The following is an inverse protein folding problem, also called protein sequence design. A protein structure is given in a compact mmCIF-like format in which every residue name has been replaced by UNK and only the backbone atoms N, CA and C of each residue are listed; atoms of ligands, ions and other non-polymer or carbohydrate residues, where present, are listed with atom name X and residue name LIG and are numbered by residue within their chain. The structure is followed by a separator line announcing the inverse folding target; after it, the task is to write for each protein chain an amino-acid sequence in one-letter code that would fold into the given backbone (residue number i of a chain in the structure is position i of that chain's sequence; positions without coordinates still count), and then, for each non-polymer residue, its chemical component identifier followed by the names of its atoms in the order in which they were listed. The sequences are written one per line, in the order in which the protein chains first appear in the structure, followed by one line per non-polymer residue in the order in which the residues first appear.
data_IF_255536920522
#
_entry.id   IF_255536920522
#
_cell.length_a   1.000
_cell.length_b   1.000
_cell.length_c   1.000
_cell.angle_alpha   90.00
_cell.angle_beta   90.00
_cell.angle_gamma   90.00
#
_symmetry.space_group_name_H-M   'P 1'
#
loop_
_entity.id
_entity.type
_entity.pdbx_description
1 polymer ?
#
# COMPACT_ATOMS: atom_id res chain seq x y z
N UNK A 1 -17.41 12.39 -45.92
CA UNK A 1 -16.38 11.63 -45.34
C UNK A 1 -16.50 11.21 -44.37
N UNK A 2 -16.75 9.71 -44.56
CA UNK A 2 -17.26 8.31 -43.80
C UNK A 2 -16.05 8.01 -42.77
N UNK A 3 -16.67 7.38 -41.31
CA UNK A 3 -15.33 6.87 -40.37
C UNK A 3 -14.46 7.69 -39.57
N UNK A 4 -14.74 7.22 -38.52
CA UNK A 4 -14.45 5.66 -37.58
C UNK A 4 -15.23 6.34 -36.32
N UNK A 5 -16.33 5.14 -36.18
CA UNK A 5 -16.97 4.90 -35.14
C UNK A 5 -16.40 3.99 -34.20
N UNK A 6 -15.59 4.72 -33.27
CA UNK A 6 -15.00 4.29 -32.27
C UNK A 6 -15.43 2.91 -31.75
N UNK A 7 -15.31 1.50 -31.93
CA UNK A 7 -15.70 0.82 -31.27
C UNK A 7 -15.65 0.40 -30.17
N UNK A 8 -16.69 0.87 -28.90
CA UNK A 8 -16.06 0.72 -27.45
C UNK A 8 -16.65 -0.71 -27.07
N UNK A 9 -15.42 -1.69 -27.16
CA UNK A 9 -16.41 -2.42 -26.63
C UNK A 9 -16.50 -2.62 -24.97
N UNK A 10 -17.53 -2.55 -25.10
CA UNK A 10 -18.46 -2.78 -23.94
C UNK A 10 -18.60 -4.41 -23.17
N UNK A 11 -17.06 -4.23 -22.53
CA UNK A 11 -17.10 -5.25 -21.84
C UNK A 11 -17.97 -5.50 -20.56
N UNK A 12 -19.55 -6.56 -20.83
CA UNK A 12 -20.57 -6.66 -19.92
C UNK A 12 -19.78 -7.19 -18.42
N UNK A 13 -18.98 -6.73 -18.15
CA UNK A 13 -18.42 -7.01 -16.31
C UNK A 13 -19.39 -6.07 -15.63
N UNK A 14 -20.00 -7.11 -14.79
CA UNK A 14 -20.96 -6.39 -13.51
C UNK A 14 -20.15 -5.47 -13.00
N UNK A 15 -20.48 -4.08 -12.62
CA UNK A 15 -19.51 -2.97 -12.06
C UNK A 15 -19.39 -3.82 -10.51
N UNK A 16 -18.16 -3.71 -10.56
CA UNK A 16 -18.06 -4.29 -8.79
C UNK A 16 -18.83 -2.99 -8.26
N UNK A 17 -19.29 -3.48 -6.89
CA UNK A 17 -20.28 -2.07 -6.06
C UNK A 17 -19.11 -1.21 -6.02
N UNK A 18 -17.38 -2.04 -5.35
CA UNK A 18 -16.55 -0.28 -5.23
C UNK A 18 -16.49 0.42 -6.34
N UNK A 19 -16.37 -0.18 -7.93
CA UNK A 19 -16.91 0.81 -9.07
C UNK A 19 -17.47 1.92 -8.86
N UNK A 20 -18.83 1.27 -8.51
CA UNK A 20 -20.33 2.34 -8.62
C UNK A 20 -19.80 3.17 -7.19
N UNK A 21 -19.67 2.74 -6.48
CA UNK A 21 -19.40 3.69 -5.35
C UNK A 21 -18.33 4.63 -5.41
N UNK A 22 -16.88 4.40 -5.97
CA UNK A 22 -16.02 5.23 -5.93
C UNK A 22 -16.16 6.22 -7.38
N UNK A 23 -17.11 5.56 -8.51
CA UNK A 23 -17.73 7.01 -9.44
C UNK A 23 -18.87 7.75 -8.95
N UNK A 24 -19.53 7.30 -7.88
CA UNK A 24 -20.02 8.16 -6.77
C UNK A 24 -19.65 9.23 -5.72
N UNK A 25 -18.72 9.06 -5.09
CA UNK A 25 -17.92 9.54 -4.76
C UNK A 25 -16.80 10.76 -5.58
N UNK A 26 -16.67 10.03 -6.36
CA UNK A 26 -16.47 11.45 -7.57
C UNK A 26 -17.30 12.15 -8.11
N UNK A 27 -18.46 12.00 -7.81
CA UNK A 27 -19.48 12.36 -8.52
C UNK A 27 -19.72 13.98 -7.00
N UNK A 28 -19.77 13.27 -6.19
CA UNK A 28 -20.02 13.94 -4.64
C UNK A 28 -19.01 14.26 -4.08
N UNK A 29 -17.51 14.82 -4.77
CA UNK A 29 -16.02 15.30 -4.09
C UNK A 29 -16.52 15.71 -2.54
N UNK A 30 -17.41 16.54 -1.90
CA UNK A 30 -17.70 17.02 -0.47
C UNK A 30 -17.36 15.44 -0.17
N UNK A 31 -18.37 14.69 -0.19
CA UNK A 31 -18.39 13.58 0.47
C UNK A 31 -17.54 12.71 0.66
N UNK A 32 -16.76 13.00 -0.58
CA UNK A 32 -15.20 11.93 -0.63
C UNK A 32 -14.28 12.76 -0.20
N UNK A 33 -14.65 13.95 0.20
CA UNK A 33 -13.24 14.13 1.17
C UNK A 33 -13.80 13.98 2.42
N UNK A 34 -15.30 14.73 2.72
CA UNK A 34 -15.51 14.18 4.59
C UNK A 34 -14.98 12.48 4.47
N UNK A 35 -15.34 11.70 3.72
CA UNK A 35 -14.91 10.38 3.91
C UNK A 35 -13.59 10.24 4.20
N UNK A 36 -12.67 10.63 3.25
CA UNK A 36 -10.92 10.65 3.30
C UNK A 36 -10.71 11.32 4.66
N UNK A 37 -10.83 12.37 5.16
CA UNK A 37 -10.88 13.23 6.40
C UNK A 37 -10.81 11.91 7.67
N UNK A 38 -12.29 11.16 7.18
CA UNK A 38 -13.35 10.32 8.32
C UNK A 38 -12.00 9.34 8.65
N UNK A 39 -11.46 9.16 7.72
CA UNK A 39 -10.53 7.44 7.81
C UNK A 39 -9.55 7.69 8.12
N UNK A 40 -8.59 9.08 7.51
CA UNK A 40 -7.63 9.54 8.37
C UNK A 40 -7.79 9.86 10.00
N UNK A 41 -8.45 10.53 10.38
CA UNK A 41 -9.08 10.37 12.02
C UNK A 41 -9.06 8.84 12.51
N UNK A 42 -9.81 8.12 11.47
CA UNK A 42 -10.45 6.81 12.47
C UNK A 42 -9.27 5.73 12.11
N UNK A 43 -8.38 6.10 11.15
CA UNK A 43 -6.70 5.41 11.38
C UNK A 43 -6.10 5.78 12.28
N UNK A 44 -5.76 7.01 12.80
CA UNK A 44 -5.31 7.55 14.26
C UNK A 44 -6.00 6.93 15.21
N UNK A 45 -7.32 6.79 15.43
CA UNK A 45 -8.12 6.48 16.25
C UNK A 45 -7.74 4.82 17.15
N UNK A 46 -7.67 4.12 15.46
CA UNK A 46 -7.60 2.57 15.67
C UNK A 46 -6.27 2.46 15.88
N UNK A 47 -5.19 2.99 15.68
CA UNK A 47 -3.74 2.71 16.23
C UNK A 47 -3.30 3.37 17.48
N UNK A 48 -4.01 4.47 17.40
CA UNK A 48 -3.53 5.01 18.90
C UNK A 48 -4.26 4.00 20.01
N UNK A 49 -5.35 3.38 19.90
CA UNK A 49 -6.20 2.34 20.79
C UNK A 49 -4.73 0.95 20.54
N UNK A 50 -4.77 0.74 19.64
CA UNK A 50 -3.86 -0.43 19.06
C UNK A 50 -2.51 -0.73 19.96
N UNK A 51 -1.89 0.81 19.89
CA UNK A 51 -0.57 1.03 20.82
C UNK A 51 -0.71 0.79 22.09
N UNK A 52 -2.04 1.79 22.93
CA UNK A 52 -2.45 1.27 24.08
C UNK A 52 -2.83 -0.02 24.60
N UNK A 53 -2.96 -1.06 23.55
CA UNK A 53 -3.11 -1.93 24.29
C UNK A 53 -2.12 -2.62 24.66
N UNK A 54 -0.64 -2.25 23.87
CA UNK A 54 0.61 -2.66 23.42
C UNK A 54 1.46 -2.33 24.29
N UNK A 55 1.18 -1.00 24.71
CA UNK A 55 2.16 -0.24 25.63
C UNK A 55 2.00 -0.78 27.03
N UNK A 56 1.54 -1.62 27.64
CA UNK A 56 2.22 -2.09 29.31
C UNK A 56 3.25 -2.51 29.59
N UNK A 57 4.12 -3.00 28.26
CA UNK A 57 5.38 -3.64 29.06
C UNK A 57 7.04 -2.16 28.23
N UNK A 58 6.39 -1.30 27.67
CA UNK A 58 7.20 -0.48 27.63
C UNK A 58 7.20 0.79 28.76
N UNK A 59 8.26 1.09 28.49
CA UNK A 59 8.11 2.73 29.52
C UNK A 59 8.09 4.07 29.07
N UNK A 60 8.07 3.90 27.35
CA UNK A 60 7.59 4.68 26.70
C UNK A 60 6.55 4.87 25.15
N UNK A 61 6.03 5.80 25.12
CA UNK A 61 5.06 5.18 23.39
C UNK A 61 6.07 5.65 22.20
N UNK A 62 7.43 6.39 22.79
CA UNK A 62 8.31 6.43 21.45
C UNK A 62 8.58 4.67 20.69
N UNK A 63 8.61 3.89 21.82
CA UNK A 63 8.98 2.68 20.73
C UNK A 63 8.32 2.25 20.63
N UNK A 64 6.89 2.22 20.37
CA UNK A 64 5.55 2.16 19.49
C UNK A 64 5.49 3.19 18.71
N UNK A 65 6.15 4.01 18.61
CA UNK A 65 5.93 5.10 17.18
C UNK A 65 6.55 4.29 15.68
N UNK A 66 7.08 3.55 15.73
CA UNK A 66 6.87 3.27 14.12
C UNK A 66 5.74 1.95 14.08
N UNK A 67 4.95 0.78 15.08
CA UNK A 67 4.23 0.34 15.10
C UNK A 67 2.98 1.49 14.41
N UNK A 68 2.92 2.76 15.16
CA UNK A 68 1.59 3.70 15.03
C UNK A 68 1.47 3.97 13.95
N UNK A 69 2.77 4.27 12.93
CA UNK A 69 2.61 4.90 11.65
C UNK A 69 1.90 4.26 10.91
N UNK A 70 3.25 2.77 10.87
CA UNK A 70 2.67 2.03 10.00
C UNK A 70 1.36 1.39 10.35
N UNK A 71 0.62 1.22 10.80
CA UNK A 71 -1.00 0.93 11.26
C UNK A 71 -1.59 2.09 10.41
N UNK A 72 -1.05 3.45 10.74
CA UNK A 72 -1.81 4.50 10.33
C UNK A 72 -1.86 4.54 8.45
N UNK A 73 -0.33 3.96 8.23
CA UNK A 73 -0.41 4.12 6.55
C UNK A 73 -1.13 3.09 6.20
N UNK A 74 -1.40 1.75 7.08
CA UNK A 74 -1.98 0.32 6.42
C UNK A 74 -3.17 0.98 6.27
N UNK A 75 -4.00 1.30 7.14
CA UNK A 75 -5.75 1.57 7.20
C UNK A 75 -6.02 2.54 5.85
N UNK A 76 -4.89 3.73 5.73
CA UNK A 76 -4.87 4.30 4.97
C UNK A 76 -5.33 4.14 3.48
N UNK A 77 -3.63 3.16 3.29
CA UNK A 77 -3.68 2.73 1.86
C UNK A 77 -4.56 1.65 1.44
N UNK A 78 -5.06 1.12 2.55
CA UNK A 78 -6.01 -0.19 1.94
C UNK A 78 -7.24 0.50 1.76
N UNK A 79 -7.56 1.52 2.78
CA UNK A 79 -8.50 2.14 2.18
C UNK A 79 -8.73 2.96 0.52
N UNK A 80 -7.88 3.47 0.43
CA UNK A 80 -6.88 4.30 -1.06
C UNK A 80 -7.28 2.82 -1.97
N UNK A 81 -6.67 2.30 -2.24
CA UNK A 81 -6.67 1.00 -2.93
C UNK A 81 -8.05 0.11 -2.86
N UNK A 82 -8.72 0.25 -2.11
CA UNK A 82 -10.28 -0.37 -1.78
C UNK A 82 -11.03 0.30 -3.00
N UNK A 83 -11.02 2.07 -2.23
CA UNK A 83 -12.38 3.03 -2.92
C UNK A 83 -11.70 3.51 -4.00
N UNK A 84 -10.41 4.41 -3.76
CA UNK A 84 -10.10 5.45 -4.92
C UNK A 84 -9.63 4.92 -6.30
N UNK A 85 -8.93 3.76 -5.94
CA UNK A 85 -8.34 2.92 -6.99
C UNK A 85 -9.06 2.47 -8.08
N UNK A 86 -9.11 2.54 -9.52
CA UNK A 86 -10.25 1.98 -10.36
C UNK A 86 -9.33 1.26 -11.13
N UNK A 87 -7.62 1.06 -11.11
CA UNK A 87 -7.15 0.62 -12.08
C UNK A 87 -6.76 -1.35 -12.00
N UNK A 88 -6.07 -1.91 -12.30
CA UNK A 88 -5.59 -2.91 -12.61
C UNK A 88 -5.42 -3.73 -10.96
N UNK A 89 -6.11 -5.02 -10.67
CA UNK A 89 -5.65 -5.50 -9.41
C UNK A 89 -4.04 -5.72 -9.03
N UNK A 90 -3.36 -6.00 -9.97
CA UNK A 90 -1.76 -5.73 -9.90
C UNK A 90 -1.23 -4.29 -9.42
N UNK A 91 -1.30 -3.39 -10.48
CA UNK A 91 -0.75 -2.13 -10.47
C UNK A 91 -1.37 -1.92 -8.77
N UNK A 92 -2.16 -2.13 -8.70
CA UNK A 92 -2.75 -1.33 -7.08
C UNK A 92 -1.88 -1.86 -5.84
N UNK A 93 -1.65 -3.19 -5.77
CA UNK A 93 -1.17 -3.86 -5.05
C UNK A 93 0.29 -3.58 -4.82
N UNK A 94 0.87 -3.22 -6.35
CA UNK A 94 2.43 -2.62 -6.40
C UNK A 94 2.62 -1.25 -5.98
N UNK A 95 1.96 -0.32 -6.13
CA UNK A 95 2.01 0.79 -5.48
C UNK A 95 1.30 0.64 -3.74
N UNK A 96 0.97 -0.05 -3.43
CA UNK A 96 0.47 -0.12 -2.13
C UNK A 96 1.96 -0.54 -1.19
N UNK A 97 3.00 -1.92 -2.29
CA UNK A 97 3.77 -2.22 -1.82
C UNK A 97 5.11 -1.28 -1.50
N UNK A 98 5.15 -0.39 -3.32
CA UNK A 98 6.42 0.72 -2.82
C UNK A 98 6.06 1.71 -1.68
N UNK A 99 5.00 2.11 -1.55
CA UNK A 99 4.53 3.37 -0.06
C UNK A 99 5.24 2.33 1.32
N UNK A 100 5.25 0.91 1.25
CA UNK A 100 5.84 0.31 2.75
C UNK A 100 7.13 -0.03 2.33
N UNK A 101 7.73 0.09 1.21
CA UNK A 101 8.94 -0.38 1.63
C UNK A 101 9.77 1.03 1.21
N UNK A 102 9.45 1.96 0.72
CA UNK A 102 10.31 3.42 0.96
C UNK A 102 9.50 4.03 1.71
N UNK A 103 8.56 3.93 2.37
CA UNK A 103 8.21 4.80 3.93
C UNK A 103 9.13 4.38 4.52
N UNK A 104 9.02 2.25 5.06
CA UNK A 104 9.64 1.79 5.98
C UNK A 104 11.59 1.93 5.65
N UNK A 105 11.92 2.09 4.26
CA UNK A 105 13.13 1.66 4.34
C UNK A 105 13.76 3.63 4.49
N UNK A 106 13.31 4.65 3.78
CA UNK A 106 13.61 5.93 4.65
C UNK A 106 13.39 6.29 5.75
N UNK A 107 12.06 5.90 6.38
CA UNK A 107 12.36 6.52 7.71
C UNK A 107 12.75 5.65 9.06
N UNK A 108 13.42 4.48 8.59
CA UNK A 108 14.12 3.47 9.57
C UNK A 108 15.52 4.15 9.88
N UNK A 109 16.38 4.37 8.87
CA UNK A 109 17.52 5.05 9.16
C UNK A 109 18.00 6.21 9.90
N UNK A 110 16.33 7.29 9.29
CA UNK A 110 16.31 8.72 9.97
C UNK A 110 15.95 8.51 11.50
N UNK A 111 15.50 7.31 11.53
CA UNK A 111 14.51 7.41 13.20
C UNK A 111 16.11 6.85 13.85
N UNK A 112 16.80 5.55 13.19
CA UNK A 112 17.63 4.78 13.91
C UNK A 112 19.10 5.57 14.13
N UNK A 113 19.40 6.44 13.17
CA UNK A 113 20.24 7.50 13.46
C UNK A 113 20.02 9.40 14.35
N UNK A 114 18.57 9.91 13.47
CA UNK A 114 18.42 11.23 14.21
C UNK A 114 16.84 11.20 15.19
N UNK A 115 16.68 10.49 14.64
CA UNK A 115 15.31 10.42 16.23
C UNK A 115 13.93 10.98 15.24
N UNK A 116 12.61 10.83 15.33
CA UNK A 116 12.00 11.52 15.08
C UNK A 116 11.47 12.79 15.60
N UNK A 117 11.94 14.46 15.03
CA UNK A 117 11.51 15.42 15.74
C UNK A 117 10.13 15.71 15.25
N UNK A 118 9.18 15.50 15.60
CA UNK A 118 7.93 15.91 14.99
C UNK A 118 7.22 17.36 15.46
N UNK A 119 7.62 17.94 16.93
CA UNK A 119 7.48 19.07 17.40
C UNK A 119 8.54 19.38 17.40
N UNK A 120 8.53 21.24 17.68
CA UNK A 120 9.99 22.06 17.52
C UNK A 120 10.64 21.79 19.20
N UNK A 121 11.44 22.25 19.63
CA UNK A 121 12.67 22.59 20.63
C UNK A 121 12.28 22.41 22.00
N UNK A 122 11.41 21.34 22.22
CA UNK A 122 11.27 21.15 23.73
C UNK A 122 11.79 19.56 23.55
N UNK A 123 12.69 19.12 24.48
CA UNK A 123 13.20 17.59 24.64
C UNK A 123 12.41 16.79 24.81
N UNK A 124 11.26 16.90 25.21
CA UNK A 124 10.40 15.84 26.17
C UNK A 124 9.39 15.18 25.06
N UNK A 125 9.03 16.13 23.81
CA UNK A 125 8.06 15.31 22.83
C UNK A 125 8.80 15.05 21.54
N UNK A 126 10.07 14.26 21.44
CA UNK A 126 10.74 14.11 20.50
C UNK A 126 10.95 12.94 20.69
N UNK A 127 10.53 12.14 19.57
CA UNK A 127 11.24 10.00 19.77
C UNK A 127 12.55 10.43 19.65
N UNK A 128 13.30 9.61 20.13
CA UNK A 128 15.21 10.21 20.65
C UNK A 128 15.53 8.91 19.52
N UNK A 129 16.47 9.33 18.75
CA UNK A 129 17.32 8.16 18.15
C UNK A 129 17.39 6.72 18.63
N UNK A 130 17.03 5.49 18.21
CA UNK A 130 16.88 3.89 18.23
C UNK A 130 18.15 3.97 19.20
N UNK A 131 19.26 4.48 18.36
CA UNK A 131 20.82 4.29 18.99
C UNK A 131 21.04 4.68 20.44
N UNK A 132 20.23 5.62 20.49
CA UNK A 132 20.17 6.12 22.28
C UNK A 132 18.84 6.26 22.88
N UNK A 133 17.97 5.07 22.89
CA UNK A 133 17.35 4.47 23.49
C UNK A 133 17.50 3.45 24.15
N UNK A 134 16.86 3.11 24.84
CA UNK A 134 17.18 1.49 25.98
C UNK A 134 17.44 0.00 25.19
N UNK A 135 18.43 -0.48 25.17
CA UNK A 135 18.58 -1.79 24.49
C UNK A 135 17.66 -2.77 24.92
N UNK A 136 17.18 -2.92 25.90
CA UNK A 136 15.98 -3.80 26.24
C UNK A 136 14.79 -3.71 25.71
N UNK A 137 14.66 -2.14 25.26
CA UNK A 137 13.75 -2.06 24.34
C UNK A 137 13.65 -1.69 22.53
N UNK A 138 14.61 -1.15 22.25
CA UNK A 138 15.17 -0.37 21.00
C UNK A 138 15.15 -1.77 19.98
N UNK A 139 14.82 -3.12 20.45
CA UNK A 139 14.49 -4.01 18.96
C UNK A 139 13.06 -4.15 18.67
N UNK A 140 12.13 -4.08 19.81
CA UNK A 140 10.97 -3.31 18.72
C UNK A 140 10.62 -2.80 17.77
N UNK A 141 10.95 -1.07 18.17
CA UNK A 141 11.34 -0.36 16.75
C UNK A 141 11.92 -1.04 15.52
N UNK A 142 12.55 -1.27 15.59
CA UNK A 142 13.68 -2.04 14.61
C UNK A 142 12.62 -3.26 13.21
N UNK A 143 12.12 -4.07 14.72
CA UNK A 143 11.10 -5.39 14.00
C UNK A 143 10.29 -4.73 13.55
N UNK A 144 9.29 -3.75 13.98
CA UNK A 144 8.64 -3.52 13.16
C UNK A 144 8.55 -2.41 12.17
N UNK A 145 9.77 -1.81 11.96
CA UNK A 145 10.55 -1.60 10.69
C UNK A 145 10.52 -2.52 9.43
N UNK A 146 11.10 -3.59 10.13
CA UNK A 146 11.72 -4.66 9.16
C UNK A 146 10.60 -5.71 9.09
N UNK A 147 9.35 -5.94 9.89
CA UNK A 147 8.37 -6.39 9.51
C UNK A 147 7.40 -5.75 8.59
N UNK A 148 7.23 -4.75 8.42
CA UNK A 148 6.53 -3.99 7.43
C UNK A 148 7.26 -3.66 6.13
N UNK A 149 8.66 -3.16 6.32
CA UNK A 149 9.41 -3.39 4.73
C UNK A 149 9.49 -4.38 4.13
N UNK A 150 9.56 -6.13 5.24
CA UNK A 150 9.03 -7.14 4.34
C UNK A 150 8.06 -7.22 4.01
N UNK A 151 6.87 -6.92 4.54
CA UNK A 151 5.47 -7.54 4.16
C UNK A 151 5.29 -6.59 2.97
N UNK A 152 5.48 -5.42 2.73
CA UNK A 152 5.89 -4.53 1.57
C UNK A 152 6.60 -5.08 0.33
N UNK A 153 7.59 -5.44 0.76
CA UNK A 153 8.57 -6.66 0.07
C UNK A 153 8.16 -8.07 -0.79
N UNK A 154 7.46 -8.49 0.35
CA UNK A 154 6.76 -10.02 0.10
C UNK A 154 5.59 -9.75 -1.19
N UNK A 155 4.74 -8.37 -0.79
CA UNK A 155 4.01 -8.09 -1.64
C UNK A 155 4.29 -8.26 -3.45
N UNK A 156 5.36 -7.22 -3.40
CA UNK A 156 6.19 -6.86 -4.73
C UNK A 156 6.66 -7.57 -5.54
N UNK A 157 7.37 -8.94 -4.27
CA UNK A 157 7.66 -10.39 -5.31
C UNK A 157 6.79 -11.11 -5.86
N UNK A 158 5.56 -11.02 -5.50
CA UNK A 158 4.40 -11.71 -5.24
C UNK A 158 3.94 -11.06 -6.62
N UNK A 159 3.45 -9.66 -6.72
CA UNK A 159 3.18 -8.96 -8.02
C UNK A 159 4.34 -9.71 -9.30
N UNK A 160 4.97 -9.79 -8.90
CA UNK A 160 6.24 -9.61 -10.08
C UNK A 160 6.45 -11.48 -10.44
N UNK A 161 6.07 -12.20 -9.53
CA UNK A 161 5.95 -13.87 -9.97
C UNK A 161 4.61 -13.95 -10.51
N UNK A 162 3.92 -13.37 -9.84
CA UNK A 162 2.60 -13.43 -10.85
C UNK A 162 2.37 -12.88 -12.28
N UNK A 163 2.78 -11.28 -12.39
CA UNK A 163 3.22 -11.05 -13.44
C UNK A 163 4.07 -12.00 -14.75
N UNK A 164 4.93 -12.21 -14.72
CA UNK A 164 6.39 -13.39 -14.83
C UNK A 164 5.30 -14.64 -15.41
N UNK A 165 4.54 -14.81 -14.70
CA UNK A 165 3.89 -15.92 -14.99
C UNK A 165 2.90 -15.63 -15.98
N UNK A 166 1.90 -15.10 -15.92
CA UNK A 166 0.90 -14.18 -17.11
C UNK A 166 1.55 -14.12 -18.52
N UNK A 167 2.70 -13.06 -18.23
CA UNK A 167 3.58 -12.95 -19.40
C UNK A 167 4.10 -14.16 -20.55
N UNK A 168 4.59 -15.61 -19.07
CA UNK A 168 4.58 -16.58 -20.34
C UNK A 168 3.66 -17.42 -21.13
N UNK A 169 2.93 -17.04 -19.97
CA UNK A 169 1.39 -17.30 -20.46
C UNK A 169 0.82 -17.48 -21.90
N UNK A 170 0.88 -16.30 -22.00
CA UNK A 170 0.57 -15.28 -22.98
C UNK A 170 1.10 -15.05 -24.24
N UNK A 171 2.75 -15.73 -23.94
CA UNK A 171 4.01 -16.04 -25.35
C UNK A 171 3.74 -17.49 -25.54
N UNK A 172 3.23 -18.05 -24.44
CA UNK A 172 3.14 -20.00 -24.49
C UNK A 172 1.65 -19.42 -25.73
N UNK A 173 0.56 -18.89 -25.55
CA UNK A 173 -0.47 -18.69 -26.60
C UNK A 173 -0.07 -18.06 -27.86
N UNK A 174 0.48 -17.51 -28.12
CA UNK A 174 0.93 -17.00 -29.30
C UNK A 174 1.60 -18.08 -29.75
N UNK A 175 2.61 -18.91 -29.49
CA UNK A 175 3.56 -19.72 -30.28
C UNK A 175 2.80 -21.04 -30.68
N UNK A 176 1.39 -20.94 -30.21
CA UNK A 176 0.20 -22.24 -30.28
C UNK A 176 -0.81 -21.55 -31.17
N UNK A 177 -1.01 -19.88 -31.46
CA UNK A 177 -1.77 -18.99 -32.89
C UNK A 177 -0.75 -19.34 -34.10
N UNK A 178 0.61 -18.86 -33.84
CA UNK A 178 1.12 -19.35 -34.91
C UNK A 178 1.44 -20.70 -35.45
N UNK A 179 1.82 -21.70 -34.75
CA UNK A 179 1.77 -22.82 -34.95
C UNK A 179 0.75 -23.43 -35.79
N UNK A 180 -0.95 -22.85 -35.70
CA UNK A 180 -1.88 -23.17 -35.89
C UNK A 180 -2.23 -22.16 -37.51
N UNK A 181 -1.44 -21.00 -37.43
CA UNK A 181 -1.55 -20.51 -38.83
C UNK A 181 -0.70 -20.95 -39.76
N UNK A 182 0.40 -21.75 -39.11
CA UNK A 182 1.26 -22.41 -40.21
C UNK A 182 0.89 -23.43 -40.56
N UNK A 183 0.28 -24.67 -39.73
CA UNK A 183 -0.47 -25.37 -40.52
C UNK A 183 -1.98 -25.66 -41.26
N UNK A 184 -2.11 -24.02 -41.37
CA UNK A 184 -3.54 -23.53 -41.99
C UNK A 184 -3.18 -23.54 -43.99
N UNK A 185 -2.22 -22.84 -44.19
CA UNK A 185 -1.25 -22.36 -45.02
C UNK A 185 -0.68 -23.40 -45.76
N UNK A 186 -0.06 -24.66 -45.00
CA UNK A 186 0.21 -25.49 -46.03
C UNK A 186 -0.47 -26.87 -46.36
N UNK A 187 -1.62 -26.53 -46.30
CA UNK A 187 -2.74 -27.49 -46.95
C UNK A 187 -3.59 -26.86 -47.70
#
# INVERSE_FOLDING_TARGET
MKMSRQMKYKTNEKSSWTKRFSLWLERHRKIGQLLDTSVLFGSMFVSFLAVSFISSPFPNLNYLSPLSFNLILLIVSTYILVLRFSSDKLQKWRYFSWIFIGFNGLLFPIHLLVGLNWLGRRKTTNSPPIISMDPAYAWFPIVSYLFFFFLGLGILLLIIRIEKRRRRRKWNERLRDKRRSNNRTEK
#
